data_IF_070979130992
#
_entry.id   IF_070979130992
#
_cell.length_a   1.000
_cell.length_b   1.000
_cell.length_c   1.000
_cell.angle_alpha   90.00
_cell.angle_beta   90.00
_cell.angle_gamma   90.00
#
_symmetry.space_group_name_H-M   'P 1'
#
loop_
_entity.id
_entity.type
_entity.pdbx_description
1 polymer ?
#
# COMPACT_ATOMS: atom_id res chain seq x y z
N UNK A 1 33.51 -62.87 8.93
CA UNK A 1 32.02 -62.07 8.91
C UNK A 1 31.77 -61.75 7.58
N UNK A 2 30.32 -62.37 6.72
CA UNK A 2 30.49 -61.67 5.86
C UNK A 2 29.38 -60.70 6.25
N UNK A 3 29.87 -59.34 5.25
CA UNK A 3 29.29 -58.28 5.35
C UNK A 3 28.20 -58.53 3.95
N UNK A 4 27.06 -58.55 4.17
CA UNK A 4 26.04 -58.47 3.30
C UNK A 4 25.89 -56.63 3.38
N UNK A 5 26.42 -55.97 1.94
CA UNK A 5 26.37 -54.78 1.93
C UNK A 5 24.42 -54.95 1.48
N UNK A 6 23.97 -54.13 1.96
CA UNK A 6 22.72 -53.29 2.23
C UNK A 6 23.04 -52.55 0.74
N UNK A 7 22.63 -52.70 -0.41
CA UNK A 7 22.55 -51.76 -1.50
C UNK A 7 21.18 -51.14 -0.85
N UNK A 8 21.35 -49.71 -0.18
CA UNK A 8 20.59 -48.63 -0.23
C UNK A 8 20.65 -48.30 -2.39
N UNK A 9 19.38 -48.96 -2.74
CA UNK A 9 19.10 -48.34 -4.18
C UNK A 9 18.67 -46.72 -3.99
N UNK A 10 20.05 -45.93 -4.21
CA UNK A 10 20.31 -44.42 -4.10
C UNK A 10 19.19 -43.99 -5.93
N UNK A 11 17.93 -44.02 -5.70
CA UNK A 11 17.51 -43.31 -6.31
C UNK A 11 17.82 -41.72 -6.77
N UNK A 12 18.87 -41.80 -7.54
CA UNK A 12 19.38 -39.97 -7.75
C UNK A 12 17.89 -39.29 -8.04
N UNK A 13 17.90 -38.16 -8.56
CA UNK A 13 16.51 -37.30 -9.08
C UNK A 13 16.71 -37.23 -10.20
N UNK A 14 15.61 -37.55 -11.27
CA UNK A 14 15.45 -37.38 -12.82
C UNK A 14 15.16 -35.48 -12.99
N UNK A 15 15.74 -35.44 -14.18
CA UNK A 15 15.84 -34.34 -14.87
C UNK A 15 14.66 -33.88 -15.40
N UNK A 16 13.63 -35.07 -14.91
CA UNK A 16 12.13 -34.29 -15.58
C UNK A 16 11.46 -34.43 -14.58
N UNK A 17 11.67 -35.04 -13.10
CA UNK A 17 11.02 -34.72 -11.57
C UNK A 17 10.96 -32.69 -11.60
N UNK A 18 12.53 -32.82 -12.13
CA UNK A 18 12.83 -31.18 -11.28
C UNK A 18 12.13 -30.30 -12.65
N UNK A 19 11.92 -30.64 -13.66
CA UNK A 19 11.07 -29.85 -14.84
C UNK A 19 9.44 -29.84 -14.00
N UNK A 20 8.70 -30.88 -13.88
CA UNK A 20 7.43 -30.70 -13.67
C UNK A 20 7.16 -29.97 -12.71
N UNK A 21 7.73 -30.19 -11.27
CA UNK A 21 7.91 -29.10 -10.49
C UNK A 21 7.87 -27.35 -10.71
N UNK A 22 9.05 -27.49 -11.64
CA UNK A 22 9.35 -25.70 -11.87
C UNK A 22 8.18 -24.99 -12.91
N UNK A 23 7.59 -26.10 -13.77
CA UNK A 23 6.17 -26.07 -14.40
C UNK A 23 5.03 -25.97 -13.05
N UNK A 24 5.02 -26.64 -12.46
CA UNK A 24 3.81 -25.95 -11.31
C UNK A 24 4.23 -25.06 -10.58
N UNK A 25 5.02 -24.49 -10.27
CA UNK A 25 5.43 -23.26 -9.59
C UNK A 25 5.14 -21.99 -10.37
N UNK A 26 5.21 -22.12 -11.88
CA UNK A 26 5.95 -21.38 -12.86
C UNK A 26 3.86 -20.85 -12.85
N UNK A 27 3.19 -21.74 -12.87
CA UNK A 27 1.57 -21.41 -13.44
C UNK A 27 0.88 -20.88 -11.61
N UNK A 28 1.44 -21.78 -10.52
CA UNK A 28 0.67 -20.65 -9.49
C UNK A 28 1.23 -19.36 -9.30
N UNK A 29 2.51 -19.08 -9.46
CA UNK A 29 3.03 -17.57 -9.39
C UNK A 29 2.19 -17.12 -10.40
N UNK A 30 2.14 -17.39 -11.62
CA UNK A 30 1.57 -16.14 -12.91
C UNK A 30 0.35 -16.03 -12.17
N UNK A 31 -0.23 -16.93 -11.65
CA UNK A 31 -1.93 -16.47 -10.83
C UNK A 31 -1.75 -15.29 -9.82
N UNK A 32 -0.44 -16.00 -9.06
CA UNK A 32 -0.57 -15.14 -7.87
C UNK A 32 -0.16 -13.35 -7.66
N UNK A 33 0.63 -13.35 -8.74
CA UNK A 33 1.45 -12.18 -8.65
C UNK A 33 0.31 -11.29 -8.80
N UNK A 34 -0.31 -11.16 -10.52
CA UNK A 34 -1.33 -9.79 -10.80
C UNK A 34 -2.71 -9.51 -9.18
N UNK A 35 -2.59 -10.22 -8.25
CA UNK A 35 -3.69 -10.56 -7.26
C UNK A 35 -3.03 -9.78 -6.28
N UNK A 36 -1.85 -10.08 -6.27
CA UNK A 36 -1.14 -9.48 -4.63
C UNK A 36 -0.46 -7.83 -5.74
N UNK A 37 -0.12 -7.76 -6.73
CA UNK A 37 -0.33 -6.20 -7.20
C UNK A 37 -1.66 -5.49 -7.21
N UNK A 38 -2.60 -5.97 -7.59
CA UNK A 38 -4.09 -5.57 -7.36
C UNK A 38 -4.22 -5.68 -5.96
N UNK A 39 -4.05 -6.13 -5.19
CA UNK A 39 -4.36 -5.74 -3.48
C UNK A 39 -3.13 -4.88 -3.04
N UNK A 40 -2.14 -4.74 -3.59
CA UNK A 40 -1.51 -3.95 -3.22
C UNK A 40 -2.21 -2.48 -3.34
N UNK A 41 -2.35 -2.22 -4.52
CA UNK A 41 -2.94 -0.78 -5.30
C UNK A 41 -4.15 -0.25 -4.17
N UNK A 42 -5.03 -1.59 -4.16
CA UNK A 42 -6.43 -1.23 -3.63
C UNK A 42 -5.95 -1.01 -1.74
N UNK A 43 -4.61 -1.05 -1.28
CA UNK A 43 -4.68 -0.80 -0.23
C UNK A 43 -3.81 0.11 -0.46
N UNK A 44 -3.07 0.99 -0.80
CA UNK A 44 -2.49 2.23 -0.94
C UNK A 44 -3.33 3.13 -1.10
N UNK A 45 -4.60 2.86 -2.13
CA UNK A 45 -5.83 3.83 -2.83
C UNK A 45 -6.77 4.66 -0.79
N UNK A 46 -7.39 2.94 -0.55
CA UNK A 46 -7.56 2.95 0.82
C UNK A 46 -7.22 3.82 2.01
N UNK A 47 -5.74 3.50 2.06
CA UNK A 47 -4.55 4.25 3.26
C UNK A 47 -4.80 5.59 2.96
N UNK A 48 -5.04 5.80 1.26
CA UNK A 48 -4.35 7.37 0.81
C UNK A 48 -5.59 7.88 1.24
N UNK A 49 -7.21 7.13 0.85
CA UNK A 49 -8.26 7.68 1.26
C UNK A 49 -8.52 8.46 2.44
N UNK A 50 -8.28 7.51 3.33
CA UNK A 50 -8.32 7.73 5.28
C UNK A 50 -7.51 8.77 5.16
N UNK A 51 -6.09 8.86 4.85
CA UNK A 51 -5.41 10.30 5.07
C UNK A 51 -6.14 11.54 4.75
N UNK A 52 -6.53 11.31 3.33
CA UNK A 52 -7.40 12.52 3.30
C UNK A 52 -8.47 12.94 4.29
N UNK A 53 -9.50 11.82 4.41
CA UNK A 53 -10.26 12.35 5.63
C UNK A 53 -9.75 13.02 6.69
N UNK A 54 -9.01 12.28 7.15
CA UNK A 54 -8.46 12.62 8.15
C UNK A 54 -7.53 14.33 8.42
N UNK A 55 -7.45 14.49 7.45
CA UNK A 55 -6.78 16.09 6.89
C UNK A 55 -7.96 16.85 6.48
N UNK A 56 -8.98 16.46 6.30
CA UNK A 56 -10.28 16.84 5.62
C UNK A 56 -11.16 17.68 7.28
N UNK A 57 -11.26 16.17 8.04
CA UNK A 57 -11.64 16.35 9.57
C UNK A 57 -10.76 17.42 10.67
N UNK A 58 -9.52 17.13 10.02
CA UNK A 58 -8.31 18.44 10.52
C UNK A 58 -9.08 20.07 10.10
N UNK A 59 -8.68 20.16 9.36
CA UNK A 59 -9.38 21.46 8.51
C UNK A 59 -10.65 21.89 8.68
N UNK A 60 -11.56 21.09 9.30
CA UNK A 60 -12.62 21.92 9.63
C UNK A 60 -12.56 21.91 11.29
N UNK A 61 -11.77 21.44 12.33
CA UNK A 61 -11.46 21.71 13.22
C UNK A 61 -10.74 23.09 13.13
N UNK A 62 -9.99 23.47 12.65
CA UNK A 62 -8.94 24.62 11.71
C UNK A 62 -10.22 25.71 11.57
N UNK A 63 -11.36 25.44 10.91
CA UNK A 63 -12.49 26.35 10.38
C UNK A 63 -13.50 26.55 11.54
N UNK A 64 -13.82 25.58 12.36
CA UNK A 64 -14.29 26.36 13.54
C UNK A 64 -14.04 26.85 14.82
N UNK A 65 -12.67 26.59 14.75
CA UNK A 65 -11.65 27.83 15.64
C UNK A 65 -11.26 28.76 14.91
N UNK A 66 -10.85 29.31 13.39
CA UNK A 66 -9.92 30.63 13.19
C UNK A 66 -11.04 31.14 12.16
N UNK A 67 -12.07 30.46 11.73
CA UNK A 67 -13.57 31.07 10.97
C UNK A 67 -13.08 31.05 8.98
N UNK A 68 -12.09 30.29 9.02
CA UNK A 68 -11.38 30.15 7.47
C UNK A 68 -10.44 29.07 7.31
N UNK A 69 -10.72 28.37 5.89
CA UNK A 69 -10.28 27.26 6.24
C UNK A 69 -8.73 27.19 5.85
N UNK A 70 -7.59 26.58 5.93
CA UNK A 70 -5.96 26.36 5.66
C UNK A 70 -5.72 26.44 4.59
N UNK A 71 -4.70 27.12 4.29
CA UNK A 71 -4.28 27.81 2.98
C UNK A 71 -2.97 26.46 2.36
N UNK A 72 -2.40 25.14 3.02
CA UNK A 72 -1.83 24.77 3.11
C UNK A 72 -1.96 23.50 4.07
N UNK A 73 -1.51 22.07 4.11
CA UNK A 73 -1.19 21.22 5.19
C UNK A 73 -0.32 21.80 6.02
N UNK A 74 0.76 22.13 5.68
CA UNK A 74 1.66 22.64 6.06
C UNK A 74 1.73 23.75 7.27
N UNK A 75 0.48 24.80 7.46
CA UNK A 75 0.06 24.96 8.01
C UNK A 75 -0.81 24.56 9.00
N UNK A 76 -1.13 23.64 8.82
CA UNK A 76 -1.98 22.69 9.98
C UNK A 76 -0.86 22.00 10.82
N UNK A 77 0.12 21.12 10.35
CA UNK A 77 1.23 21.31 11.28
C UNK A 77 1.81 22.31 12.01
N UNK A 78 1.94 23.28 11.75
CA UNK A 78 3.02 24.37 12.18
C UNK A 78 1.92 25.18 13.39
N UNK A 79 0.20 24.84 13.27
CA UNK A 79 -0.40 25.03 14.62
C UNK A 79 -1.23 24.13 15.27
N UNK A 80 -0.80 22.77 14.94
CA UNK A 80 -0.81 21.76 15.91
C UNK A 80 -1.70 20.99 15.45
N UNK A 81 -2.68 21.00 14.30
CA UNK A 81 -3.80 20.40 14.32
C UNK A 81 -3.43 18.56 13.49
N UNK A 82 -2.12 18.72 13.07
CA UNK A 82 -1.43 17.50 12.70
C UNK A 82 0.15 17.47 13.38
N UNK A 83 0.27 16.18 13.91
CA UNK A 83 1.23 15.95 14.76
C UNK A 83 2.32 15.25 13.72
N UNK A 84 2.13 15.00 12.59
CA UNK A 84 2.68 15.10 11.23
C UNK A 84 1.91 15.32 10.33
N UNK A 85 2.76 15.51 9.01
CA UNK A 85 2.05 15.16 7.83
C UNK A 85 2.07 14.04 7.06
N UNK A 86 0.75 13.56 6.94
CA UNK A 86 0.75 11.89 6.48
C UNK A 86 1.21 11.68 5.29
N UNK A 87 1.58 10.94 4.80
CA UNK A 87 2.54 10.62 3.75
C UNK A 87 1.88 9.54 3.22
N UNK A 88 1.17 9.60 1.28
CA UNK A 88 1.07 8.77 1.01
C UNK A 88 1.73 7.59 0.63
N UNK A 89 1.20 6.21 0.70
CA UNK A 89 1.84 5.12 0.63
C UNK A 89 2.96 5.10 -0.51
N UNK A 90 1.74 5.39 -2.27
CA UNK A 90 2.29 5.72 -2.89
C UNK A 90 3.32 6.92 -3.23
N UNK A 91 3.61 7.73 -2.56
CA UNK A 91 4.69 8.75 -2.03
C UNK A 91 3.76 9.81 -2.57
N UNK A 92 2.82 10.20 -2.92
CA UNK A 92 2.06 11.45 -3.12
C UNK A 92 1.94 12.61 -1.97
N UNK A 93 1.84 13.93 -2.83
CA UNK A 93 1.33 14.99 -1.77
C UNK A 93 0.40 15.06 -1.53
N UNK A 94 -0.20 15.20 -0.47
CA UNK A 94 -1.16 16.32 0.10
C UNK A 94 -1.48 18.12 -0.38
N UNK A 95 -2.68 18.33 -0.61
CA UNK A 95 -2.88 19.82 -1.33
C UNK A 95 -4.54 20.03 -0.46
N UNK A 96 -4.81 21.33 -0.05
CA UNK A 96 -6.21 21.66 0.15
C UNK A 96 -6.87 22.65 -0.70
N UNK A 97 -7.69 23.03 -1.23
CA UNK A 97 -8.33 23.51 -2.50
C UNK A 97 -9.41 24.70 -1.27
N UNK A 98 -9.58 25.60 -1.33
CA UNK A 98 -10.29 26.25 -0.39
C UNK A 98 -11.45 26.18 -0.81
N UNK A 99 -11.67 26.32 -2.24
CA UNK A 99 -13.31 26.41 -2.90
C UNK A 99 -13.88 25.06 -3.13
N UNK A 100 -13.29 24.14 -2.78
CA UNK A 100 -13.97 22.52 -2.74
C UNK A 100 -15.17 22.42 -1.80
N UNK A 101 -16.19 21.66 -2.34
CA UNK A 101 -17.08 20.82 -1.07
C UNK A 101 -16.36 21.01 -0.01
N UNK A 102 -16.77 20.65 1.18
CA UNK A 102 -16.56 19.86 2.16
C UNK A 102 -15.47 18.53 1.93
N UNK A 103 -16.25 17.98 1.21
CA UNK A 103 -15.92 16.30 0.94
C UNK A 103 -14.71 16.36 0.01
N UNK A 104 -14.42 17.12 -0.79
CA UNK A 104 -13.31 17.31 -1.72
C UNK A 104 -12.03 17.87 -1.16
N UNK A 105 -12.12 18.31 -0.27
CA UNK A 105 -11.14 19.74 0.23
C UNK A 105 -9.55 19.16 0.29
N UNK A 106 -9.38 18.20 0.39
CA UNK A 106 -8.18 17.32 0.14
C UNK A 106 -7.73 16.74 -1.21
N UNK A 107 -7.04 16.94 -1.72
CA UNK A 107 -6.67 16.02 -2.83
C UNK A 107 -5.10 15.41 -2.51
N UNK A 108 -4.88 14.28 -3.09
CA UNK A 108 -3.54 13.56 -3.49
C UNK A 108 -2.74 13.81 -4.68
N UNK A 109 -1.65 13.89 -5.11
CA UNK A 109 -1.24 14.09 -6.20
C UNK A 109 -1.16 12.83 -7.37
N UNK A 110 -1.59 11.41 -6.21
CA UNK A 110 -1.36 10.22 -7.17
C UNK A 110 -3.10 9.60 -6.85
N UNK A 111 -3.21 9.78 -6.07
CA UNK A 111 -5.08 9.26 -6.50
C UNK A 111 -6.20 10.03 -6.24
N UNK A 112 -5.71 11.54 -6.79
CA UNK A 112 -7.22 12.15 -6.58
C UNK A 112 -7.73 13.15 -5.55
N UNK A 113 -8.99 12.70 -5.44
CA UNK A 113 -9.90 13.32 -4.48
C UNK A 113 -10.52 11.90 -4.07
#
# INVERSE_FOLDING_TARGET
MNLRRLQQDERGFTLIEMLVVLFVIAVIIAIALPNLKAAGESAQNRACEANRKLIGSQADNYYLELGSYPSNVGQMKNRGYLRTVPTCPAKGKYSIHKNASVEKRVKCSIHGD
#
